data_IF_394174190511
#
_entry.id   IF_394174190511
#
_cell.length_a   1.000
_cell.length_b   1.000
_cell.length_c   1.000
_cell.angle_alpha   90.00
_cell.angle_beta   90.00
_cell.angle_gamma   90.00
#
_symmetry.space_group_name_H-M   'P 1'
#
loop_
_entity.id
_entity.type
_entity.pdbx_description
1 polymer ?
#
# COMPACT_ATOMS: atom_id res chain seq x y z
N UNK A 1 16.13 -11.07 1.92
CA UNK A 1 15.64 -9.32 1.16
C UNK A 1 14.67 -9.50 0.23
N UNK A 2 13.49 -9.12 0.15
CA UNK A 2 12.46 -9.39 -0.51
C UNK A 2 12.40 -8.75 -2.02
N UNK A 3 12.13 -9.01 -2.78
CA UNK A 3 12.33 -8.51 -4.52
C UNK A 3 10.96 -9.10 -5.24
N UNK A 4 10.59 -8.20 -6.16
CA UNK A 4 9.49 -8.96 -7.05
C UNK A 4 10.16 -9.32 -8.42
N UNK A 5 10.18 -10.38 -8.76
CA UNK A 5 11.05 -11.00 -9.88
C UNK A 5 11.17 -10.39 -11.04
N UNK A 6 11.34 -10.02 -12.50
CA UNK A 6 11.14 -9.98 -13.60
C UNK A 6 10.71 -10.16 -14.25
N UNK A 7 9.85 -11.61 -14.04
CA UNK A 7 9.27 -12.58 -14.91
C UNK A 7 7.41 -12.20 -14.51
N UNK A 8 7.43 -11.34 -13.10
CA UNK A 8 6.12 -10.78 -12.55
C UNK A 8 6.08 -9.21 -13.11
N UNK A 9 6.92 -8.93 -13.98
CA UNK A 9 6.78 -7.24 -14.15
C UNK A 9 5.65 -7.43 -15.42
N UNK A 10 4.41 -6.46 -15.31
CA UNK A 10 3.11 -6.60 -16.30
C UNK A 10 3.87 -5.93 -17.26
N UNK A 11 3.50 -6.33 -18.56
CA UNK A 11 4.06 -6.19 -20.15
C UNK A 11 2.78 -4.86 -20.50
N UNK A 12 1.81 -4.98 -20.46
CA UNK A 12 0.59 -4.37 -20.85
C UNK A 12 0.51 -3.04 -20.49
N UNK A 13 1.23 -1.86 -21.22
CA UNK A 13 1.11 -0.51 -20.76
C UNK A 13 -0.39 0.11 -20.20
N UNK A 14 -0.77 0.70 -19.27
CA UNK A 14 -2.19 1.41 -19.14
C UNK A 14 -2.38 2.48 -19.83
N UNK A 15 -1.13 3.57 -20.63
CA UNK A 15 -0.81 4.29 -20.89
C UNK A 15 -1.56 3.94 -22.68
N UNK A 16 -0.97 3.52 -23.34
CA UNK A 16 -0.82 3.37 -24.77
C UNK A 16 -1.44 1.76 -25.07
N UNK A 17 -2.04 0.94 -24.13
CA UNK A 17 -2.76 -0.37 -24.41
C UNK A 17 -1.90 -1.73 -24.87
N UNK A 18 -0.48 -1.15 -25.46
CA UNK A 18 0.39 -2.14 -26.06
C UNK A 18 1.19 -2.71 -24.71
N UNK A 19 1.35 -4.31 -25.40
CA UNK A 19 2.48 -5.06 -24.15
C UNK A 19 3.97 -4.68 -24.54
N UNK A 20 4.57 -3.38 -24.24
CA UNK A 20 6.06 -3.10 -24.39
C UNK A 20 6.34 -2.76 -23.17
N UNK A 21 6.31 -2.55 -21.89
CA UNK A 21 6.80 -2.79 -20.87
C UNK A 21 8.07 -3.45 -21.19
N UNK A 22 9.07 -3.06 -20.99
CA UNK A 22 10.52 -3.71 -20.40
C UNK A 22 10.80 -3.66 -18.93
N UNK A 23 12.05 -4.47 -18.63
CA UNK A 23 12.69 -4.23 -17.19
C UNK A 23 13.10 -2.91 -17.45
N UNK A 24 13.29 -1.98 -16.57
CA UNK A 24 14.09 -0.50 -16.85
C UNK A 24 14.86 -0.66 -15.09
N UNK A 25 15.19 -1.44 -14.71
CA UNK A 25 16.46 -1.55 -13.39
C UNK A 25 15.55 -1.74 -12.63
N UNK A 26 15.95 -1.69 -10.79
CA UNK A 26 15.67 -1.81 -9.46
C UNK A 26 16.16 -0.51 -8.87
N UNK A 27 14.64 -0.46 -8.17
CA UNK A 27 15.37 0.79 -6.83
C UNK A 27 15.18 0.06 -5.38
N UNK A 28 16.08 0.63 -4.62
CA UNK A 28 15.64 0.10 -2.70
C UNK A 28 14.50 1.31 -2.64
N UNK A 29 13.77 0.29 -1.90
CA UNK A 29 12.63 0.96 -1.29
C UNK A 29 12.61 0.84 -0.03
N UNK A 30 12.03 1.94 1.40
CA UNK A 30 12.01 1.41 2.96
C UNK A 30 10.37 0.76 3.40
N UNK A 31 10.46 -0.39 3.64
CA UNK A 31 9.46 -1.38 3.71
C UNK A 31 9.42 -1.45 5.18
N UNK A 32 9.35 -0.60 6.05
CA UNK A 32 9.63 -0.58 7.85
C UNK A 32 8.23 -2.30 8.24
N UNK A 33 8.44 -3.57 8.50
CA UNK A 33 7.44 -4.13 9.22
C UNK A 33 8.97 -5.05 10.03
N UNK A 34 8.25 -6.29 10.32
CA UNK A 34 8.78 -7.03 11.37
C UNK A 34 9.75 -7.82 10.59
N UNK A 35 9.26 -8.11 9.42
CA UNK A 35 10.19 -9.08 8.46
C UNK A 35 11.06 -8.08 7.57
N UNK A 36 10.51 -6.98 6.87
CA UNK A 36 11.59 -5.97 5.96
C UNK A 36 11.72 -4.75 6.98
N UNK A 37 12.72 -4.52 6.43
CA UNK A 37 13.61 -2.42 6.74
C UNK A 37 13.20 -2.38 5.12
N UNK A 38 13.77 -3.04 4.53
CA UNK A 38 13.91 -2.80 2.84
C UNK A 38 13.53 -3.49 1.83
N UNK A 39 12.90 -3.21 0.41
CA UNK A 39 12.64 -3.75 -0.59
C UNK A 39 13.35 -3.74 -1.62
N UNK A 40 13.64 -4.79 -2.52
CA UNK A 40 13.98 -4.40 -4.40
C UNK A 40 12.70 -3.93 -4.73
N UNK A 41 12.20 -2.83 -5.60
CA UNK A 41 11.33 -2.77 -6.40
C UNK A 41 12.21 -2.98 -7.89
N UNK A 42 10.95 -3.03 -8.65
CA UNK A 42 11.25 -2.87 -10.49
C UNK A 42 10.68 -2.19 -11.04
N UNK A 43 11.51 -1.33 -12.03
CA UNK A 43 10.68 -0.26 -12.69
C UNK A 43 10.37 -0.99 -13.96
N UNK A 44 9.62 -0.66 -15.10
CA UNK A 44 8.83 -0.63 -15.74
C UNK A 44 9.20 0.57 -17.02
N UNK A 45 9.76 0.35 -18.18
CA UNK A 45 9.48 1.71 -19.34
C UNK A 45 8.73 1.14 -20.37
N UNK A 46 7.74 1.62 -20.63
CA UNK A 46 6.93 1.44 -21.98
C UNK A 46 7.92 2.50 -23.44
N UNK A 47 8.70 1.69 -23.92
CA UNK A 47 9.52 2.30 -24.84
C UNK A 47 8.61 3.06 -25.86
N UNK A 48 7.07 2.95 -26.24
CA UNK A 48 6.49 3.71 -26.85
C UNK A 48 5.73 4.96 -26.51
N UNK A 49 5.42 5.08 -25.21
CA UNK A 49 5.02 6.44 -24.77
C UNK A 49 5.94 7.22 -23.80
N UNK A 50 7.40 6.63 -23.49
CA UNK A 50 8.11 6.81 -22.67
C UNK A 50 7.95 6.74 -21.20
N UNK A 51 6.57 6.22 -20.92
CA UNK A 51 6.55 6.34 -19.34
C UNK A 51 7.36 5.33 -18.34
N UNK A 52 7.39 5.88 -17.35
CA UNK A 52 8.43 4.66 -16.05
C UNK A 52 7.49 4.50 -14.96
N UNK A 53 7.30 3.00 -14.96
CA UNK A 53 6.33 2.45 -13.95
C UNK A 53 7.29 1.94 -12.71
N UNK A 54 6.32 1.70 -11.97
CA UNK A 54 7.09 1.21 -10.89
C UNK A 54 6.24 0.35 -9.95
N UNK A 55 6.79 -1.18 -10.41
CA UNK A 55 6.03 -2.61 -9.56
C UNK A 55 6.68 -2.76 -8.24
N UNK A 56 5.48 -2.66 -7.11
CA UNK A 56 5.48 -2.89 -6.28
C UNK A 56 4.73 -3.95 -5.25
N UNK A 57 4.71 -4.85 -4.50
CA UNK A 57 4.28 -5.77 -3.92
C UNK A 57 2.48 -5.18 -3.57
N UNK A 58 1.71 -5.76 -3.20
CA UNK A 58 0.72 -5.51 -2.93
C UNK A 58 0.19 -4.72 -1.29
N UNK A 59 1.48 -5.70 -0.48
CA UNK A 59 1.41 -4.76 0.53
C UNK A 59 2.53 -3.39 0.82
N UNK A 60 3.59 -3.36 -0.01
CA UNK A 60 4.26 -2.24 0.09
C UNK A 60 2.93 -0.37 -0.87
N UNK A 61 3.18 -0.17 0.41
CA UNK A 61 2.02 1.11 -0.84
C UNK A 61 3.50 2.37 -1.14
N UNK A 62 2.95 2.94 -2.28
CA UNK A 62 3.65 3.68 -3.32
C UNK A 62 4.49 4.39 -2.00
N UNK A 63 4.34 5.62 -1.49
CA UNK A 63 4.94 6.31 -0.99
C UNK A 63 5.25 6.46 0.41
N UNK A 64 4.83 5.04 1.08
CA UNK A 64 5.11 4.90 2.54
C UNK A 64 6.13 4.27 2.76
N UNK A 65 7.23 4.79 3.90
CA UNK A 65 8.29 4.03 4.29
C UNK A 65 7.81 2.99 4.88
N UNK A 66 6.53 2.65 5.70
CA UNK A 66 5.81 1.11 6.41
C UNK A 66 4.68 0.67 5.41
N UNK A 67 4.86 -1.08 5.69
CA UNK A 67 4.33 -1.65 4.90
C UNK A 67 3.18 -1.96 5.94
N UNK A 68 1.71 -1.71 4.90
CA UNK A 68 0.79 -2.03 5.25
C UNK A 68 0.17 -3.08 6.32
N UNK A 69 1.06 -4.19 6.35
CA UNK A 69 1.44 -4.92 7.36
C UNK A 69 1.22 -4.81 8.84
N UNK A 70 2.60 -3.76 8.62
CA UNK A 70 2.99 -2.81 9.98
C UNK A 70 1.60 -1.64 10.32
N UNK A 71 0.93 -1.24 9.43
CA UNK A 71 -0.15 -0.63 9.74
C UNK A 71 -1.91 -0.97 10.17
N UNK A 72 -1.58 -2.17 9.48
CA UNK A 72 -2.36 -3.18 10.03
C UNK A 72 -2.56 -3.51 11.16
N UNK A 73 -1.22 -3.87 12.08
CA UNK A 73 -0.70 -4.33 13.18
C UNK A 73 -1.25 -3.22 13.99
N UNK A 74 -0.93 -1.68 14.00
CA UNK A 74 -1.38 -0.73 14.66
C UNK A 74 -2.78 -0.54 14.65
N UNK A 75 -3.74 -0.88 13.80
CA UNK A 75 -5.13 -1.15 13.67
C UNK A 75 -5.44 -2.43 15.11
N UNK A 76 -4.64 -3.20 14.36
CA UNK A 76 -5.44 -4.09 15.51
C UNK A 76 -5.14 -4.11 17.16
N UNK A 77 -3.71 -3.56 17.44
CA UNK A 77 -3.63 -3.00 18.88
C UNK A 77 -4.65 -1.66 19.20
N UNK A 78 -4.67 -0.60 18.14
CA UNK A 78 -5.31 0.41 18.93
C UNK A 78 -7.15 -0.16 19.10
N UNK A 79 -7.31 -1.43 18.60
CA UNK A 79 -8.70 -2.16 18.86
C UNK A 79 -8.44 -2.73 20.11
N UNK A 80 -7.76 -2.71 21.48
CA UNK A 80 -7.41 -3.66 22.34
C UNK A 80 -8.07 -2.43 23.71
N UNK A 81 -8.78 -3.12 24.03
CA UNK A 81 -9.14 -2.52 25.43
C UNK A 81 -7.98 -2.10 26.35
N UNK A 82 -8.07 -0.43 26.52
CA UNK A 82 -6.97 0.56 27.52
C UNK A 82 -5.56 0.28 26.06
N UNK A 83 -5.65 0.56 25.25
CA UNK A 83 -4.63 1.12 24.37
C UNK A 83 -4.66 2.33 23.77
N UNK A 84 -3.60 2.86 24.09
CA UNK A 84 -2.82 4.48 23.53
C UNK A 84 -2.52 4.54 22.16
N UNK A 85 -1.88 5.36 21.72
CA UNK A 85 -1.18 5.54 20.39
C UNK A 85 0.21 5.44 20.53
N UNK A 86 0.73 5.24 22.03
CA UNK A 86 2.24 4.65 22.74
C UNK A 86 2.37 3.35 22.54
N UNK A 87 1.31 2.59 23.04
CA UNK A 87 1.08 1.28 23.20
C UNK A 87 0.47 0.56 21.57
N UNK A 88 0.29 1.36 20.37
CA UNK A 88 -0.02 0.81 19.41
C UNK A 88 0.57 1.00 18.25
N UNK A 89 1.86 1.20 18.71
CA UNK A 89 2.97 1.31 18.00
C UNK A 89 3.15 0.03 17.72
N UNK A 90 3.49 -0.82 16.65
CA UNK A 90 3.84 -2.06 16.14
C UNK A 90 5.19 -2.15 16.04
N UNK A 91 5.70 -3.34 16.27
CA UNK A 91 7.08 -3.80 16.24
C UNK A 91 7.66 -3.73 14.75
N UNK A 92 8.90 -2.92 14.43
CA UNK A 92 9.67 -3.41 13.53
C UNK A 92 10.62 -4.44 13.52
N UNK A 93 11.56 -4.28 12.38
CA UNK A 93 12.71 -5.44 12.52
C UNK A 93 13.44 -4.11 13.12
N UNK A 94 13.87 -3.38 12.81
CA UNK A 94 14.86 -2.01 13.23
C UNK A 94 13.99 -1.06 14.45
N UNK A 95 13.91 -1.71 15.56
CA UNK A 95 13.62 -0.66 16.37
C UNK A 95 13.98 0.85 16.37
N UNK A 96 14.86 1.41 15.67
CA UNK A 96 15.52 2.83 15.74
C UNK A 96 14.25 3.09 14.83
N UNK A 97 13.27 2.20 13.91
CA UNK A 97 12.82 3.11 12.57
C UNK A 97 11.53 2.63 13.17
N UNK A 98 11.38 2.35 14.44
CA UNK A 98 9.48 2.59 14.87
C UNK A 98 8.79 3.71 14.53
N UNK A 99 7.69 3.78 14.08
CA UNK A 99 6.58 4.71 13.95
C UNK A 99 6.42 5.49 14.83
N UNK A 100 6.92 6.45 14.83
CA UNK A 100 6.41 8.16 15.77
C UNK A 100 5.01 7.70 16.41
N UNK A 101 4.41 7.88 17.60
CA UNK A 101 2.89 8.43 17.72
C UNK A 101 2.41 9.37 16.56
N UNK A 102 2.74 9.76 16.52
CA UNK A 102 2.45 11.01 15.27
C UNK A 102 1.83 10.45 13.40
N UNK A 103 2.94 9.60 13.71
CA UNK A 103 2.95 8.54 12.26
C UNK A 103 1.86 8.04 12.37
N UNK A 104 1.80 6.93 13.43
CA UNK A 104 0.46 6.10 14.20
C UNK A 104 -1.07 7.16 14.04
N UNK A 105 -1.08 7.57 14.79
CA UNK A 105 -2.44 8.77 14.11
C UNK A 105 -2.04 9.24 12.81
N UNK A 106 -1.76 9.66 12.12
CA UNK A 106 -1.76 10.24 11.01
C UNK A 106 -2.33 8.63 10.05
N UNK A 107 -2.14 7.60 10.24
CA UNK A 107 -2.40 6.11 9.55
C UNK A 107 -4.16 5.93 9.92
N UNK A 108 -4.04 5.97 11.25
CA UNK A 108 -5.70 6.19 12.09
C UNK A 108 -6.87 6.75 10.94
N UNK A 109 -6.02 8.02 11.12
CA UNK A 109 -7.01 9.45 10.46
C UNK A 109 -7.23 9.02 9.45
N UNK A 110 -6.09 8.68 8.49
CA UNK A 110 -6.49 8.25 6.44
C UNK A 110 -7.24 7.50 6.77
N UNK A 111 -6.98 6.45 7.78
CA UNK A 111 -8.42 5.11 7.57
C UNK A 111 -9.59 5.65 7.96
N UNK A 112 -10.09 6.99 8.59
CA UNK A 112 -11.22 7.12 9.07
C UNK A 112 -11.32 8.03 8.33
N UNK A 113 -10.54 9.37 7.73
CA UNK A 113 -11.17 9.74 6.22
C UNK A 113 -11.68 9.09 5.24
N UNK A 114 -10.95 7.51 4.78
CA UNK A 114 -11.35 6.69 3.73
C UNK A 114 -12.68 6.07 4.18
N UNK A 115 -12.66 5.61 5.47
CA UNK A 115 -14.39 4.98 5.91
C UNK A 115 -15.44 6.27 5.89
N UNK A 116 -15.31 7.31 6.08
CA UNK A 116 -16.28 8.49 5.71
C UNK A 116 -16.47 8.91 4.52
N UNK A 117 -15.26 8.81 3.81
CA UNK A 117 -15.54 9.10 1.96
C UNK A 117 -16.45 7.96 1.24
N UNK A 118 -15.82 6.53 2.09
CA UNK A 118 -17.03 5.56 1.38
C UNK A 118 -18.31 5.15 2.51
N UNK A 119 -18.58 5.65 3.41
CA UNK A 119 -19.83 5.83 3.85
C UNK A 119 -20.74 6.78 3.57
N UNK A 120 -20.05 8.14 2.86
CA UNK A 120 -20.75 9.32 2.13
C UNK A 120 -20.87 8.68 0.63
N UNK A 121 -20.18 7.97 0.14
CA UNK A 121 -19.99 7.38 -1.22
C UNK A 121 -21.66 6.55 -1.07
N UNK A 122 -21.58 5.76 -0.32
CA UNK A 122 -22.62 4.33 -0.10
C UNK A 122 -24.15 5.52 0.13
N UNK A 123 -23.70 6.36 1.03
CA UNK A 123 -25.10 7.06 1.51
C UNK A 123 -25.76 7.70 0.04
N UNK A 124 -24.61 8.60 -1.00
CA UNK A 124 -25.17 9.13 -2.32
C UNK A 124 -25.81 8.38 -3.04
N UNK A 125 -25.10 7.24 -3.08
CA UNK A 125 -25.49 5.93 -4.20
C UNK A 125 -26.71 4.58 -3.47
N UNK A 126 -27.07 4.40 -2.06
CA UNK A 126 -27.77 3.94 -1.38
C UNK A 126 -28.79 4.00 -0.63
N UNK A 127 -28.79 5.49 -0.37
CA UNK A 127 -29.87 5.80 1.07
C UNK A 127 -29.42 4.86 2.26
N UNK A 128 -28.15 4.12 2.23
CA UNK A 128 -27.83 3.45 3.15
C UNK A 128 -28.46 1.94 3.98
N UNK A 129 -27.71 0.63 3.26
CA UNK A 129 -27.55 -0.35 4.64
C UNK A 129 -26.06 -0.89 4.40
N UNK A 130 -25.31 -0.81 5.11
CA UNK A 130 -23.88 -1.52 5.59
C UNK A 130 -24.28 -2.85 5.58
N UNK A 131 -23.16 -3.83 5.09
CA UNK A 131 -22.54 -4.80 5.09
C UNK A 131 -21.88 -5.96 4.45
N UNK A 132 -20.71 -5.01 3.98
CA UNK A 132 -19.13 -6.00 3.60
C UNK A 132 -18.23 -5.28 3.97
N UNK A 133 -17.54 -5.92 4.90
CA UNK A 133 -16.14 -5.07 5.07
C UNK A 133 -14.75 -5.15 3.95
N UNK A 134 -14.46 -4.58 3.18
CA UNK A 134 -13.61 -4.59 2.22
C UNK A 134 -12.04 -5.37 2.42
N UNK A 135 -12.41 -6.66 1.56
CA UNK A 135 -10.85 -7.58 2.64
C UNK A 135 -9.73 -6.91 2.22
N UNK A 136 -9.57 -5.94 1.64
CA UNK A 136 -8.50 -5.08 1.22
C UNK A 136 -8.39 -3.55 1.59
N UNK A 137 -8.25 -3.32 2.59
CA UNK A 137 -8.09 -1.79 3.52
C UNK A 137 -6.83 -1.16 2.65
N UNK A 138 -6.85 -0.79 1.37
CA UNK A 138 -5.13 -0.35 2.00
C UNK A 138 -4.97 1.01 1.84
N UNK A 139 -4.39 1.94 3.05
CA UNK A 139 -4.48 2.90 3.79
C UNK A 139 -4.27 4.22 2.62
N UNK A 140 -4.14 4.19 1.38
CA UNK A 140 -3.92 5.24 0.41
C UNK A 140 -4.09 5.09 -1.07
N UNK A 141 -5.54 5.42 -0.95
CA UNK A 141 -5.95 5.37 -1.96
C UNK A 141 -6.02 6.14 -3.29
N UNK A 142 -5.20 7.23 -2.66
CA UNK A 142 -4.91 8.03 -3.63
C UNK A 142 -3.55 8.00 -4.26
N UNK A 143 -2.68 7.55 -4.08
CA UNK A 143 -2.07 6.38 -4.44
C UNK A 143 -1.74 5.93 -5.14
N UNK A 144 -2.82 4.80 -4.72
CA UNK A 144 -3.66 3.49 -4.93
C UNK A 144 -4.38 3.23 -6.53
N UNK A 145 -5.30 4.29 -6.49
CA UNK A 145 -6.27 4.96 -7.39
C UNK A 145 -5.67 5.21 -9.00
N UNK A 146 -4.59 5.73 -8.85
CA UNK A 146 -3.46 6.28 -9.89
C UNK A 146 -2.38 5.12 -10.42
N UNK A 147 -2.17 4.60 -9.38
CA UNK A 147 -1.26 3.25 -9.98
C UNK A 147 -2.31 1.64 -10.31
N UNK A 148 -3.07 1.46 -10.03
CA UNK A 148 -3.71 -0.07 -10.04
C UNK A 148 -4.85 0.02 -11.51
N UNK A 149 -3.83 -0.33 -12.25
CA UNK A 149 -4.10 -1.76 -13.33
C UNK A 149 -4.40 -2.88 -12.25
N UNK A 150 -5.54 -3.08 -12.04
CA UNK A 150 -5.40 -4.41 -11.57
C UNK A 150 -4.62 -5.83 -12.11
N UNK A 151 -4.59 -6.56 -11.45
CA UNK A 151 -3.74 -7.79 -11.54
C UNK A 151 -2.83 -8.08 -11.87
N UNK A 152 -1.63 -8.48 -10.54
CA UNK A 152 -1.06 -9.98 -10.72
C UNK A 152 -1.42 -10.63 -9.35
N UNK A 153 -2.80 -11.64 -9.66
CA UNK A 153 -2.93 -12.21 -7.82
C UNK A 153 -1.16 -13.57 -7.94
N UNK A 154 -0.33 -12.96 -6.72
CA UNK A 154 0.24 -13.92 -6.78
C UNK A 154 -0.71 -15.16 -6.34
N UNK A 155 -0.19 -16.91 -6.54
CA UNK A 155 -0.74 -17.82 -5.58
C UNK A 155 0.39 -17.86 -4.06
#
# INVERSE_FOLDING_TARGET
MTEVPLTLLPRLCPFCGNRTIIGHGRRLKPAHDECHEQIWIRRGLCRPCQKTFTVLPDWSPPSGTYSLHCRQKTWERLRQSDSNWERSVPDVRDASRSPDPSTVRRWAGRLLQLGALLAAKLWQATGWSASTSPTILAWDWTSISRILPREARSP
#
